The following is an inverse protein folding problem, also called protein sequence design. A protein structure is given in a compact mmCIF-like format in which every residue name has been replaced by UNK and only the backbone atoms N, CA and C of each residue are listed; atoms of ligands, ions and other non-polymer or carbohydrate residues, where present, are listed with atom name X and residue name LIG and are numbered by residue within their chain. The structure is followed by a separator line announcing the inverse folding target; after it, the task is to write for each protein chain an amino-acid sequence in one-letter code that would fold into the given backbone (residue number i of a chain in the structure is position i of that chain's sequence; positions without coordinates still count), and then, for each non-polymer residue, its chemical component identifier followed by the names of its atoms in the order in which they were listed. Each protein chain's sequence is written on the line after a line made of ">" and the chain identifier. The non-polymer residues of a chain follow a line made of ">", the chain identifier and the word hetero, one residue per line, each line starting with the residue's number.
data_IF_745108402768
#
_entry.id   IF_745108402768
#
_cell.length_a   1.000
_cell.length_b   1.000
_cell.length_c   1.000
_cell.angle_alpha   90.00
_cell.angle_beta   90.00
_cell.angle_gamma   90.00
#
_symmetry.space_group_name_H-M   'P 1'
#
loop_
_entity.id
_entity.type
_entity.pdbx_description
1 polymer ?
#
# COMPACT_ATOMS: atom_id res chain seq x y z
N UNK A 1 -10.56 7.81 -5.49
CA UNK A 1 -11.50 8.94 -5.86
C UNK A 1 -11.54 10.58 -5.31
N UNK A 2 -12.71 10.53 -4.35
CA UNK A 2 -12.90 11.57 -3.75
C UNK A 2 -11.95 12.24 -2.89
N UNK A 3 -11.15 11.66 -2.12
CA UNK A 3 -9.68 11.98 -1.77
C UNK A 3 -8.87 12.63 -3.00
N UNK A 4 -8.68 11.69 -3.29
CA UNK A 4 -7.83 11.92 -5.06
C UNK A 4 -7.81 13.11 -5.91
N UNK A 5 -9.38 13.44 -6.01
CA UNK A 5 -9.85 15.08 -6.51
C UNK A 5 -9.76 16.09 -5.17
N UNK A 6 -10.15 16.00 -4.12
CA UNK A 6 -9.49 17.02 -3.25
C UNK A 6 -8.22 17.38 -2.99
N UNK A 7 -7.13 16.17 -3.09
CA UNK A 7 -6.01 16.64 -2.74
C UNK A 7 -5.07 17.26 -3.89
N UNK A 8 -6.09 17.81 -5.00
CA UNK A 8 -5.89 18.77 -5.83
C UNK A 8 -6.16 20.05 -5.77
N UNK A 9 -6.78 20.23 -4.58
CA UNK A 9 -7.68 21.34 -4.45
C UNK A 9 -7.54 21.36 -2.40
N UNK A 10 -6.39 22.19 -2.21
CA UNK A 10 -5.88 22.06 -1.13
C UNK A 10 -6.33 23.44 -0.02
N UNK A 11 -6.63 23.97 -0.91
CA UNK A 11 -7.35 25.40 -0.51
C UNK A 11 -9.50 25.05 -0.17
N UNK A 12 -9.63 24.02 -1.03
CA UNK A 12 -11.27 23.07 -0.42
C UNK A 12 -12.38 23.29 -1.93
N UNK A 13 -12.75 22.34 -2.03
CA UNK A 13 -13.62 22.16 -3.08
C UNK A 13 -15.17 22.17 -3.17
N UNK A 14 -16.17 22.91 -3.53
CA UNK A 14 -17.27 23.04 -3.16
C UNK A 14 -17.82 21.52 -3.64
N UNK A 15 -18.93 21.07 -3.07
CA UNK A 15 -20.30 19.97 -3.18
C UNK A 15 -20.26 19.92 -4.60
N UNK A 16 -21.00 20.64 -5.39
CA UNK A 16 -20.67 21.09 -6.44
C UNK A 16 -19.81 20.17 -7.58
N UNK A 17 -18.93 21.21 -7.39
CA UNK A 17 -17.43 20.60 -7.91
C UNK A 17 -17.12 19.16 -7.87
N UNK A 18 -17.48 19.18 -6.71
CA UNK A 18 -16.89 17.37 -5.79
C UNK A 18 -17.94 16.24 -6.58
N UNK A 19 -19.50 16.80 -7.23
CA UNK A 19 -20.28 15.96 -7.33
C UNK A 19 -20.04 15.84 -8.87
N UNK A 20 -19.84 16.98 -9.55
CA UNK A 20 -19.08 16.63 -11.12
C UNK A 20 -18.18 15.89 -11.64
N UNK A 21 -17.33 16.35 -11.06
CA UNK A 21 -15.88 15.19 -11.11
C UNK A 21 -15.85 14.03 -10.73
N UNK A 22 -16.51 13.40 -9.71
CA UNK A 22 -16.75 12.33 -9.04
C UNK A 22 -17.89 11.75 -10.04
N UNK A 23 -18.59 12.40 -10.82
CA UNK A 23 -20.05 11.47 -11.65
C UNK A 23 -20.72 10.91 -10.80
N UNK A 24 -20.98 11.44 -9.63
CA UNK A 24 -21.61 11.06 -8.12
C UNK A 24 -22.95 12.40 -8.25
N UNK A 25 -24.06 12.22 -7.79
CA UNK A 25 -25.22 13.14 -7.21
C UNK A 25 -24.73 13.58 -5.94
N UNK A 26 -25.17 14.65 -5.95
CA UNK A 26 -24.44 15.71 -4.07
C UNK A 26 -24.98 15.10 -3.78
N UNK A 27 -26.47 14.28 -3.34
CA UNK A 27 -26.84 13.25 -1.91
C UNK A 27 -25.55 12.57 -1.50
N UNK A 28 -25.00 11.69 -2.65
CA UNK A 28 -23.68 10.59 -2.37
C UNK A 28 -22.95 11.24 -1.92
N UNK A 29 -22.19 11.78 -2.86
CA UNK A 29 -21.16 12.96 -2.26
C UNK A 29 -21.13 13.44 -1.07
N UNK A 30 -21.73 13.88 -0.62
CA UNK A 30 -22.18 14.97 0.87
C UNK A 30 -22.37 13.93 1.98
N UNK A 31 -23.15 12.14 1.78
CA UNK A 31 -22.78 11.68 2.73
C UNK A 31 -21.49 10.78 2.39
N UNK A 32 -20.99 10.57 1.83
CA UNK A 32 -19.28 10.21 1.80
C UNK A 32 -18.38 11.27 2.32
N UNK A 33 -18.49 12.66 2.33
CA UNK A 33 -17.54 13.54 2.80
C UNK A 33 -18.06 13.62 4.50
N UNK A 34 -19.42 13.53 4.85
CA UNK A 34 -19.85 13.15 6.17
C UNK A 34 -19.10 12.16 6.85
N UNK A 35 -19.05 10.93 6.14
CA UNK A 35 -18.56 9.96 7.19
C UNK A 35 -16.78 9.97 6.69
N UNK A 36 -16.38 10.66 6.21
CA UNK A 36 -15.12 11.36 6.11
C UNK A 36 -14.70 12.49 7.17
N UNK A 37 -15.70 13.23 7.14
CA UNK A 37 -15.32 14.44 8.27
C UNK A 37 -15.85 13.60 9.48
N UNK A 38 -16.80 12.91 9.72
CA UNK A 38 -16.78 11.72 11.47
C UNK A 38 -15.13 11.35 11.49
N UNK A 39 -14.94 10.52 10.27
CA UNK A 39 -13.45 9.77 11.20
C UNK A 39 -12.43 11.28 10.52
N UNK A 40 -12.43 12.44 10.96
CA UNK A 40 -11.49 13.13 10.38
C UNK A 40 -10.27 13.58 9.48
N UNK A 41 -10.77 13.01 8.29
CA UNK A 41 -10.36 12.75 7.39
C UNK A 41 -10.75 14.37 6.47
N UNK A 42 -11.85 14.81 6.95
CA UNK A 42 -11.91 16.11 5.52
C UNK A 42 -12.83 16.69 6.67
N UNK A 43 -12.44 18.36 6.17
CA UNK A 43 -12.81 19.40 6.84
C UNK A 43 -13.32 20.40 5.96
N UNK A 44 -14.65 21.03 6.45
CA UNK A 44 -15.16 22.53 5.87
C UNK A 44 -13.90 23.04 5.53
N UNK A 45 -14.16 23.76 4.78
CA UNK A 45 -12.68 24.72 3.70
C UNK A 45 -13.54 25.81 4.35
N UNK A 46 -12.66 27.56 3.87
CA UNK A 46 -12.63 28.80 4.52
C UNK A 46 -13.81 29.15 3.43
N UNK A 47 -14.04 28.70 2.74
CA UNK A 47 -14.70 28.71 1.00
C UNK A 47 -16.21 28.01 1.82
N UNK A 48 -17.37 28.90 1.48
CA UNK A 48 -18.90 28.30 1.73
C UNK A 48 -19.15 26.63 1.27
N UNK A 49 -19.22 25.80 1.77
CA UNK A 49 -20.17 24.97 1.17
C UNK A 49 -19.03 24.17 0.39
N UNK A 50 -17.90 24.11 1.07
CA UNK A 50 -16.54 23.39 -0.06
C UNK A 50 -15.56 22.74 1.46
N UNK A 51 -14.69 21.67 0.70
CA UNK A 51 -14.67 20.60 1.75
C UNK A 51 -13.23 20.42 1.28
N UNK A 52 -12.05 19.93 2.33
CA UNK A 52 -11.16 19.91 1.93
C UNK A 52 -10.24 18.84 2.78
N UNK A 53 -8.79 18.32 2.48
CA UNK A 53 -8.33 17.18 3.17
C UNK A 53 -7.81 17.84 4.47
N UNK A 54 -7.39 17.33 5.51
CA UNK A 54 -7.06 17.12 7.16
C UNK A 54 -5.51 16.97 6.98
N UNK A 55 -5.19 17.22 7.52
CA UNK A 55 -3.39 16.71 8.25
C UNK A 55 -3.49 15.60 8.43
N UNK A 56 -4.31 14.74 8.59
CA UNK A 56 -4.81 13.49 8.86
C UNK A 56 -3.91 12.65 8.24
N UNK A 57 -3.69 13.25 7.07
CA UNK A 57 -3.64 11.91 5.84
C UNK A 57 -1.86 11.81 5.98
N UNK A 58 -1.21 12.88 6.52
CA UNK A 58 0.20 13.19 6.81
C UNK A 58 0.63 11.81 7.79
N UNK A 59 -0.13 12.03 8.76
CA UNK A 59 -0.14 11.09 10.20
C UNK A 59 -0.08 9.32 9.60
N UNK A 60 -1.51 9.12 9.24
CA UNK A 60 -1.41 7.87 8.22
C UNK A 60 -0.20 7.72 7.36
N UNK A 61 0.26 8.60 5.88
CA UNK A 61 1.34 8.54 5.11
C UNK A 61 2.59 8.37 6.01
N UNK A 62 2.33 8.43 7.22
CA UNK A 62 4.03 8.36 8.10
C UNK A 62 4.13 7.01 8.73
N UNK A 63 2.94 6.55 9.38
CA UNK A 63 2.35 5.36 9.69
C UNK A 63 2.76 4.31 8.76
N UNK A 64 1.95 3.75 7.12
CA UNK A 64 2.42 3.53 6.28
C UNK A 64 3.87 3.51 5.75
N UNK A 65 4.62 4.82 5.55
CA UNK A 65 6.08 4.75 5.28
C UNK A 65 6.86 3.88 6.35
N UNK A 66 6.05 4.07 7.76
CA UNK A 66 6.93 3.30 8.83
C UNK A 66 6.71 1.87 8.82
N UNK A 67 5.92 1.53 8.00
CA UNK A 67 6.28 -0.06 7.65
C UNK A 67 7.04 -0.42 6.30
N UNK A 68 6.99 0.60 5.38
CA UNK A 68 8.08 0.48 4.45
C UNK A 68 9.22 0.51 5.70
N UNK A 69 9.73 1.37 6.75
CA UNK A 69 10.90 1.28 7.58
C UNK A 69 11.57 -0.48 7.62
N UNK A 70 10.51 -0.95 7.42
CA UNK A 70 10.88 -2.54 8.03
C UNK A 70 11.59 -3.01 6.70
N UNK A 71 11.97 -2.44 5.33
CA UNK A 71 12.75 -2.69 3.95
C UNK A 71 14.17 -1.89 4.66
N UNK A 72 14.16 -1.07 5.36
CA UNK A 72 15.70 -0.50 5.86
C UNK A 72 16.13 -1.43 6.65
N UNK A 73 15.68 -1.80 7.78
CA UNK A 73 16.02 -3.39 8.84
C UNK A 73 15.95 -4.07 8.04
N UNK A 74 15.28 -4.56 7.03
CA UNK A 74 15.20 -5.90 6.59
C UNK A 74 16.39 -6.05 5.51
N UNK A 75 16.54 -5.07 4.34
CA UNK A 75 17.36 -4.41 3.22
C UNK A 75 18.95 -5.42 3.87
N UNK A 76 19.98 -4.77 4.74
CA UNK A 76 20.99 -6.16 5.03
C UNK A 76 21.11 -7.15 5.17
N UNK A 77 20.08 -7.56 5.62
CA UNK A 77 19.65 -9.22 6.02
C UNK A 77 19.49 -10.01 4.56
N UNK A 78 18.58 -9.01 3.70
CA UNK A 78 18.26 -9.85 2.26
C UNK A 78 19.16 -9.44 1.36
N UNK A 79 20.25 -8.28 1.58
CA UNK A 79 21.27 -8.39 0.46
C UNK A 79 22.30 -9.55 1.34
N UNK A 80 22.44 -9.87 2.24
CA UNK A 80 23.40 -10.47 2.86
C UNK A 80 22.66 -12.17 2.41
N UNK A 81 21.58 -12.44 2.39
CA UNK A 81 20.98 -13.11 2.32
C UNK A 81 20.81 -13.78 0.00
N UNK A 82 21.18 -12.67 -0.47
CA UNK A 82 21.27 -12.38 -2.25
C UNK A 82 22.28 -12.93 -2.34
N UNK A 83 23.24 -12.01 -1.23
CA UNK A 83 24.97 -13.08 -1.56
C UNK A 83 25.04 -13.72 -1.07
N UNK A 84 24.69 -14.56 -0.71
CA UNK A 84 24.89 -15.97 -0.04
C UNK A 84 24.41 -17.09 -1.09
N UNK A 85 23.04 -16.68 -1.69
CA UNK A 85 22.56 -17.91 -2.67
C UNK A 85 23.29 -17.17 -4.13
N UNK A 86 23.06 -16.26 -4.29
CA UNK A 86 23.63 -15.61 -5.77
C UNK A 86 21.91 -15.38 -6.42
N UNK A 87 20.64 -15.63 -5.81
CA UNK A 87 19.63 -15.67 -6.29
C UNK A 87 18.30 -14.80 -5.95
N UNK A 88 17.54 -13.99 -6.71
CA UNK A 88 16.55 -13.49 -6.21
C UNK A 88 16.30 -13.36 -5.26
N UNK A 89 15.77 -12.46 -4.10
CA UNK A 89 15.42 -12.54 -2.99
C UNK A 89 14.00 -11.43 -2.92
N UNK A 90 12.58 -11.68 -2.99
CA UNK A 90 11.42 -11.10 -2.75
C UNK A 90 11.31 -11.01 -1.35
N UNK A 91 11.12 -9.64 -0.87
CA UNK A 91 10.64 -9.57 0.26
C UNK A 91 9.26 -8.94 0.12
N UNK A 92 7.77 -9.92 0.73
CA UNK A 92 6.33 -9.34 0.52
C UNK A 92 5.83 -9.43 2.19
N UNK A 93 4.87 -7.98 1.59
CA UNK A 93 3.84 -8.57 3.38
C UNK A 93 2.64 -8.92 2.66
N UNK A 94 1.45 -9.90 4.01
CA UNK A 94 0.32 -9.95 3.62
C UNK A 94 -0.41 -8.94 3.68
N UNK A 95 -1.40 -8.55 2.89
CA UNK A 95 -2.33 -7.80 2.82
C UNK A 95 -3.31 -8.35 2.50
N UNK A 96 -4.74 -8.96 3.33
CA UNK A 96 -5.67 -9.88 3.40
C UNK A 96 -5.47 -11.20 2.49
N UNK A 97 -5.97 -10.88 1.17
CA UNK A 97 -6.05 -12.17 0.39
C UNK A 97 -4.84 -12.02 -0.85
N UNK A 98 -4.08 -10.98 -0.47
CA UNK A 98 -2.90 -10.51 -1.58
C UNK A 98 -1.88 -10.30 -0.75
N UNK A 99 -0.71 -10.95 -1.74
CA UNK A 99 0.65 -10.43 -1.34
C UNK A 99 1.35 -9.23 -2.09
N UNK A 100 2.10 -8.51 -1.43
CA UNK A 100 2.50 -7.11 -1.49
C UNK A 100 3.95 -7.14 -1.73
N UNK A 101 3.99 -6.90 -2.95
CA UNK A 101 5.80 -6.74 -2.97
C UNK A 101 6.20 -5.85 -2.41
N UNK A 102 6.97 -5.77 -1.57
CA UNK A 102 7.88 -4.58 -0.77
C UNK A 102 9.26 -4.52 -1.39
N UNK A 103 10.09 -5.45 -1.48
CA UNK A 103 11.18 -5.23 -1.78
C UNK A 103 11.85 -6.18 -2.66
N UNK A 104 12.79 -6.53 -4.12
CA UNK A 104 13.19 -7.13 -4.96
C UNK A 104 14.56 -7.29 -5.02
N UNK A 105 15.44 -8.03 -5.00
CA UNK A 105 16.94 -8.06 -5.16
C UNK A 105 16.97 -8.82 -6.38
N UNK A 106 18.10 -8.50 -7.29
CA UNK A 106 18.18 -9.46 -8.41
C UNK A 106 18.94 -9.81 -8.10
N UNK A 107 19.22 -11.20 -9.16
CA UNK A 107 20.46 -12.16 -8.48
C UNK A 107 21.60 -11.85 -9.14
N UNK A 108 23.02 -11.46 -8.11
CA UNK A 108 24.00 -11.19 -8.06
C UNK A 108 24.80 -12.17 -9.20
N UNK A 109 24.67 -13.98 -9.37
CA UNK A 109 25.37 -14.13 -10.10
C UNK A 109 24.17 -14.47 -11.26
N UNK A 110 24.77 -14.17 -12.56
CA UNK A 110 24.33 -13.98 -13.72
C UNK A 110 23.43 -15.02 -14.35
N UNK A 111 21.85 -15.59 -13.43
CA UNK A 111 21.35 -16.96 -13.75
C UNK A 111 19.72 -16.28 -13.99
N UNK A 112 19.17 -15.50 -13.88
CA UNK A 112 17.80 -15.18 -14.72
C UNK A 112 16.90 -16.66 -14.63
N UNK A 113 16.83 -17.75 -13.27
CA UNK A 113 15.92 -18.17 -13.80
C UNK A 113 14.67 -17.89 -12.89
N UNK A 114 14.01 -17.98 -14.44
CA UNK A 114 12.34 -17.71 -14.34
C UNK A 114 11.70 -18.88 -14.00
N UNK A 115 11.26 -18.99 -12.25
CA UNK A 115 9.90 -19.66 -11.69
C UNK A 115 9.11 -19.16 -12.01
N UNK A 116 8.27 -19.52 -13.33
CA UNK A 116 7.12 -19.40 -13.33
C UNK A 116 5.99 -19.38 -12.04
N UNK A 117 5.76 -18.64 -11.20
CA UNK A 117 5.08 -18.57 -10.22
C UNK A 117 3.63 -17.77 -10.51
N UNK A 118 2.86 -19.06 -10.80
CA UNK A 118 1.65 -19.19 -10.96
C UNK A 118 0.71 -19.12 -9.83
N UNK A 119 0.45 -17.85 -9.32
CA UNK A 119 0.40 -17.67 -7.83
C UNK A 119 -1.39 -18.03 -8.01
N UNK A 120 -1.54 -19.82 -7.06
CA UNK A 120 -2.87 -19.11 -6.43
C UNK A 120 -2.83 -19.40 -4.53
N UNK A 121 -3.69 -18.45 -4.20
CA UNK A 121 -3.56 -18.18 -2.80
C UNK A 121 -2.81 -18.89 -1.70
N UNK A 122 -2.24 -19.84 -1.60
CA UNK A 122 -1.46 -20.87 -0.78
C UNK A 122 -0.35 -21.14 -0.54
N UNK A 123 0.68 -20.68 -1.01
CA UNK A 123 1.92 -21.08 -1.15
C UNK A 123 2.95 -19.86 -1.10
N UNK A 124 3.40 -19.49 0.13
CA UNK A 124 4.86 -18.78 0.75
C UNK A 124 5.56 -19.64 0.41
N UNK A 125 6.35 -19.48 -0.75
CA UNK A 125 7.83 -19.92 -0.67
C UNK A 125 8.44 -20.14 -0.41
N UNK A 126 9.08 -20.90 0.89
CA UNK A 126 10.49 -20.58 1.11
C UNK A 126 11.46 -21.53 0.17
N UNK A 127 12.21 -21.05 -0.49
CA UNK A 127 13.72 -21.92 -1.09
C UNK A 127 15.04 -21.62 -0.26
N UNK A 128 15.15 -22.53 1.23
CA UNK A 128 16.30 -22.83 1.35
C UNK A 128 16.68 -24.47 0.43
N UNK A 129 17.98 -24.28 0.37
CA UNK A 129 18.78 -25.51 -0.28
C UNK A 129 18.12 -26.65 0.85
N UNK A 130 18.00 -27.96 0.00
CA UNK A 130 17.60 -29.23 0.53
C UNK A 130 18.54 -29.66 2.28
N UNK A 131 17.84 -29.29 3.06
CA UNK A 131 17.38 -29.87 4.34
C UNK A 131 16.62 -29.71 5.65
N UNK A 132 15.56 -30.08 5.71
CA UNK A 132 14.34 -29.25 6.51
C UNK A 132 14.15 -27.91 6.87
N UNK A 133 12.84 -27.10 7.21
CA UNK A 133 11.93 -27.85 7.54
C UNK A 133 10.55 -26.83 7.62
N UNK A 134 9.60 -27.49 8.10
CA UNK A 134 8.25 -27.50 8.01
C UNK A 134 7.96 -26.18 8.52
N UNK A 135 6.94 -25.84 7.68
CA UNK A 135 5.60 -25.09 7.95
C UNK A 135 4.25 -24.64 7.44
N UNK A 136 3.50 -25.73 7.23
CA UNK A 136 2.21 -25.38 7.19
C UNK A 136 1.41 -24.38 7.66
N UNK A 137 1.13 -23.29 7.57
CA UNK A 137 0.55 -22.53 8.17
C UNK A 137 -1.03 -22.77 8.04
N UNK A 138 -2.24 -23.30 8.94
CA UNK A 138 -3.29 -23.47 8.76
C UNK A 138 -4.03 -22.40 8.53
N UNK A 139 -4.98 -22.47 8.03
CA UNK A 139 -6.33 -22.13 7.32
C UNK A 139 -6.58 -21.05 8.93
#
# INVERSE_FOLDING_TARGET
>A
MLIEILSNYPNGCPLAHLSELAGLNKSTVHRLLQGLQSCGYVTPAPAAGSYRLTTKFIAVGQKALSSLNIIHVAAPHLEALNLATGETVNFSSREDDHAILIYKLEPTTGMLRYARLYWPAHAAVLLGNGQDLYGVWPS
#
